data_IF_684124238553
#
_entry.id   IF_684124238553
#
_cell.length_a   1.000
_cell.length_b   1.000
_cell.length_c   1.000
_cell.angle_alpha   90.00
_cell.angle_beta   90.00
_cell.angle_gamma   90.00
#
_symmetry.space_group_name_H-M   'P 1'
#
loop_
_entity.id
_entity.type
_entity.pdbx_description
1 polymer ?
#
# COMPACT_ATOMS: atom_id res chain seq x y z
N UNK A 1 11.05 -0.82 17.29
CA UNK A 1 9.63 -0.72 16.32
C UNK A 1 9.13 -1.82 17.64
N UNK A 2 7.64 -1.55 17.90
CA UNK A 2 6.87 -2.48 18.84
C UNK A 2 5.88 -2.93 17.47
N UNK A 3 5.20 -2.22 17.02
CA UNK A 3 4.25 -2.48 15.40
C UNK A 3 4.75 -3.43 14.86
N UNK A 4 3.46 -4.76 14.33
CA UNK A 4 3.92 -5.49 13.77
C UNK A 4 3.79 -5.15 12.12
N UNK A 5 4.34 -5.59 11.18
CA UNK A 5 4.22 -5.47 9.87
C UNK A 5 3.76 -6.46 9.27
N UNK A 6 2.67 -5.90 8.69
CA UNK A 6 1.70 -6.75 8.29
C UNK A 6 1.69 -6.91 6.74
N UNK A 7 1.36 -8.22 5.84
CA UNK A 7 1.07 -7.91 4.65
C UNK A 7 0.16 -8.98 4.02
N UNK A 8 -0.76 -8.94 2.78
CA UNK A 8 -1.44 -9.78 2.57
C UNK A 8 -1.11 -10.47 1.13
N UNK A 9 -1.50 -11.52 1.02
CA UNK A 9 -0.51 -12.31 -0.13
C UNK A 9 -1.72 -13.53 -0.41
N UNK A 10 -2.18 -12.93 -1.76
CA UNK A 10 -2.92 -14.15 -2.33
C UNK A 10 -1.92 -13.93 -4.05
N UNK A 11 -1.20 -15.08 -4.31
CA UNK A 11 -0.26 -15.54 -5.49
C UNK A 11 0.02 -16.44 -5.54
N UNK A 12 -0.25 -17.05 -7.19
CA UNK A 12 0.88 -18.04 -7.89
C UNK A 12 2.00 -17.81 -9.02
N UNK A 13 1.52 -19.01 -9.80
CA UNK A 13 3.22 -18.91 -10.41
C UNK A 13 3.18 -17.83 -11.36
N UNK A 14 2.03 -17.41 -11.95
CA UNK A 14 1.51 -16.65 -13.07
C UNK A 14 0.97 -14.98 -12.70
N UNK A 15 1.36 -14.71 -11.76
CA UNK A 15 1.01 -13.41 -11.01
C UNK A 15 2.80 -12.82 -10.64
N UNK A 16 3.09 -11.72 -9.91
CA UNK A 16 3.95 -10.86 -9.69
C UNK A 16 4.16 -10.26 -8.07
N UNK A 17 2.84 -11.22 -7.30
CA UNK A 17 2.06 -10.41 -6.27
C UNK A 17 3.54 -10.75 -5.24
N UNK A 18 4.01 -11.94 -5.26
CA UNK A 18 4.95 -12.35 -4.23
C UNK A 18 6.36 -11.95 -4.59
N UNK A 19 6.82 -11.57 -5.89
CA UNK A 19 8.01 -10.39 -6.18
C UNK A 19 7.76 -9.12 -5.84
N UNK A 20 6.55 -8.43 -6.25
CA UNK A 20 6.34 -7.44 -5.08
C UNK A 20 6.70 -7.45 -3.78
N UNK A 21 5.90 -8.22 -2.94
CA UNK A 21 6.20 -8.58 -1.65
C UNK A 21 7.89 -8.52 -1.13
N UNK A 22 8.13 -9.20 -2.05
CA UNK A 22 9.73 -10.09 -1.76
C UNK A 22 10.64 -8.68 -1.56
N UNK A 23 10.36 -7.90 -2.70
CA UNK A 23 11.26 -6.58 -2.83
C UNK A 23 10.50 -5.60 -1.53
N UNK A 24 9.48 -5.57 -1.51
CA UNK A 24 8.80 -4.64 -0.50
C UNK A 24 9.58 -5.17 0.99
N UNK A 25 10.14 -6.26 1.41
CA UNK A 25 10.38 -7.18 2.56
C UNK A 25 11.99 -6.95 2.69
N UNK A 26 12.29 -7.06 1.61
CA UNK A 26 14.13 -6.84 1.55
C UNK A 26 13.82 -5.19 1.54
N UNK A 27 13.61 -4.53 0.84
CA UNK A 27 13.60 -2.82 1.54
C UNK A 27 12.98 -2.30 2.65
N UNK A 28 11.92 -3.42 3.71
CA UNK A 28 12.28 -3.19 4.96
C UNK A 28 13.37 -3.23 5.72
N UNK A 29 13.33 -4.70 5.71
CA UNK A 29 14.73 -5.36 6.25
C UNK A 29 16.08 -4.28 6.25
N UNK A 30 16.19 -3.52 5.24
CA UNK A 30 17.85 -2.55 4.92
C UNK A 30 17.31 -1.66 5.80
N UNK A 31 16.53 -0.91 6.14
CA UNK A 31 15.92 0.25 7.00
C UNK A 31 15.32 -0.22 8.43
N UNK A 32 15.01 -1.33 8.87
CA UNK A 32 14.36 -1.60 10.07
C UNK A 32 14.51 -3.13 10.02
N UNK A 33 16.00 -3.48 10.22
CA UNK A 33 16.25 -5.11 10.35
C UNK A 33 15.50 -5.72 11.52
N UNK A 34 15.28 -5.15 12.20
CA UNK A 34 14.68 -6.04 14.10
C UNK A 34 13.20 -5.72 13.30
N UNK A 35 12.23 -5.42 12.34
CA UNK A 35 10.87 -4.87 12.03
C UNK A 35 10.15 -6.98 12.00
N UNK A 36 9.80 -7.11 12.71
CA UNK A 36 8.93 -8.35 12.74
C UNK A 36 7.34 -8.19 11.97
N UNK A 37 7.81 -9.13 10.58
CA UNK A 37 6.95 -9.22 9.80
C UNK A 37 6.29 -10.29 9.45
N UNK A 38 4.82 -10.10 9.23
CA UNK A 38 3.95 -11.63 9.19
C UNK A 38 3.16 -11.09 7.66
N UNK A 39 2.68 -12.19 7.00
CA UNK A 39 2.40 -12.28 5.90
C UNK A 39 1.09 -13.56 6.49
N UNK A 40 -0.33 -12.70 5.68
CA UNK A 40 -1.41 -13.09 5.86
C UNK A 40 -2.25 -14.04 4.74
N UNK A 41 -1.93 -15.19 4.24
CA UNK A 41 -2.47 -15.90 3.01
C UNK A 41 -3.31 -16.65 3.06
N UNK A 42 -3.94 -17.20 1.86
CA UNK A 42 -4.41 -18.80 1.63
C UNK A 42 -3.92 -19.93 1.70
N UNK A 43 -4.12 -21.32 2.06
CA UNK A 43 -3.61 -22.51 1.82
C UNK A 43 -3.25 -22.61 0.60
N UNK A 44 -3.88 -22.77 -0.65
CA UNK A 44 -3.41 -22.44 -2.27
C UNK A 44 -2.04 -21.33 -2.25
N UNK A 45 -1.70 -20.50 -1.97
CA UNK A 45 -0.80 -19.47 -2.05
C UNK A 45 0.39 -20.24 -1.03
N UNK A 46 -0.44 -20.70 0.18
CA UNK A 46 0.95 -21.11 0.61
C UNK A 46 1.47 -22.69 0.23
N UNK A 47 0.71 -23.62 -0.84
CA UNK A 47 1.29 -24.36 -1.28
C UNK A 47 1.96 -24.68 -2.01
N UNK A 48 1.75 -23.08 -2.73
CA UNK A 48 2.71 -22.71 -3.81
C UNK A 48 4.11 -22.34 -3.94
N UNK A 49 4.52 -22.01 -2.71
CA UNK A 49 5.49 -21.35 -2.17
C UNK A 49 6.96 -22.70 -2.01
N UNK A 50 6.67 -23.32 -3.44
CA UNK A 50 8.15 -24.27 -3.22
C UNK A 50 9.37 -23.46 -4.37
N UNK A 51 10.36 -24.03 -4.50
CA UNK A 51 11.26 -24.03 -5.42
C UNK A 51 11.81 -22.07 -4.73
N UNK A 52 11.97 -21.40 -6.04
CA UNK A 52 12.46 -20.10 -5.55
C UNK A 52 11.76 -19.31 -5.01
N UNK A 53 9.92 -19.44 -5.13
CA UNK A 53 8.72 -18.56 -4.08
C UNK A 53 9.20 -19.43 -2.61
N UNK A 54 10.05 -20.28 -1.78
CA UNK A 54 10.02 -21.03 -0.82
C UNK A 54 10.46 -19.51 0.04
N UNK A 55 11.41 -19.19 -0.86
CA UNK A 55 12.40 -17.76 -0.06
C UNK A 55 11.76 -16.82 0.93
N UNK A 56 10.28 -16.68 1.03
CA UNK A 56 9.23 -16.08 1.91
C UNK A 56 9.51 -16.54 3.18
N UNK A 57 9.38 -17.85 3.30
CA UNK A 57 9.39 -18.82 4.67
C UNK A 57 10.85 -18.11 5.75
N UNK A 58 12.12 -17.76 4.64
CA UNK A 58 12.95 -17.00 5.11
C UNK A 58 13.48 -15.61 5.47
N UNK A 59 12.42 -14.99 5.23
CA UNK A 59 12.77 -13.29 5.23
C UNK A 59 11.61 -12.77 5.49
N UNK A 60 10.32 -13.45 6.60
CA UNK A 60 9.35 -13.50 7.31
C UNK A 60 9.58 -13.98 8.94
N UNK A 61 8.56 -13.56 9.79
CA UNK A 61 9.10 -13.84 10.89
C UNK A 61 7.62 -14.73 11.13
N UNK A 62 6.89 -14.54 10.49
CA UNK A 62 5.56 -15.57 10.59
C UNK A 62 4.47 -15.75 9.21
N UNK A 63 4.16 -17.03 8.64
CA UNK A 63 3.12 -16.90 7.72
C UNK A 63 1.67 -17.49 8.39
N UNK A 64 0.62 -16.56 8.45
CA UNK A 64 -0.33 -17.28 8.89
C UNK A 64 -1.87 -17.39 7.86
N UNK A 65 -2.04 -18.62 7.70
CA UNK A 65 -2.98 -19.12 6.74
C UNK A 65 -4.18 -19.01 7.48
N UNK A 66 -5.36 -18.11 6.70
CA UNK A 66 -6.30 -17.67 6.63
C UNK A 66 -7.17 -18.61 6.04
N UNK A 67 -8.54 -18.65 6.78
CA UNK A 67 -9.97 -19.55 5.90
C UNK A 67 -10.46 -18.56 5.04
N UNK A 68 -10.09 -18.98 3.83
CA UNK A 68 -10.98 -17.76 3.17
C UNK A 68 -12.43 -18.85 2.00
N UNK A 69 -13.35 -18.05 1.98
CA UNK A 69 -14.81 -18.86 1.17
C UNK A 69 -13.99 -18.98 -0.43
N UNK A 70 -13.73 -20.55 -1.04
CA UNK A 70 -13.38 -20.85 -1.89
C UNK A 70 -13.82 -20.36 -3.28
N UNK A 71 -15.34 -20.58 -3.02
CA UNK A 71 -15.55 -19.33 -4.59
C UNK A 71 -15.19 -18.54 -4.98
N UNK A 72 -14.61 -17.63 -4.04
CA UNK A 72 -13.67 -16.54 -4.18
C UNK A 72 -12.42 -16.66 -5.40
N UNK A 73 -13.27 -15.61 -6.42
CA UNK A 73 -11.33 -15.47 -7.35
C UNK A 73 -10.43 -14.84 -6.40
N UNK A 74 -9.23 -14.53 -7.23
CA UNK A 74 -7.68 -14.67 -6.40
C UNK A 74 -7.99 -12.58 -6.01
N UNK A 75 -8.75 -12.47 -7.10
CA UNK A 75 -8.63 -10.45 -6.49
C UNK A 75 -9.65 -9.96 -5.24
N UNK A 76 -10.69 -11.27 -5.43
CA UNK A 76 -11.91 -11.20 -4.16
C UNK A 76 -11.19 -11.67 -2.83
N UNK A 77 -10.25 -12.80 -2.83
CA UNK A 77 -9.50 -13.48 -2.05
C UNK A 77 -8.65 -12.58 -1.52
N UNK A 78 -7.87 -11.47 -2.16
CA UNK A 78 -7.00 -10.71 -1.87
C UNK A 78 -7.38 -9.22 -0.82
N UNK A 79 -9.16 -8.89 -1.30
CA UNK A 79 -9.72 -8.09 -0.74
C UNK A 79 -10.30 -8.58 0.33
N UNK A 80 -10.31 -10.05 0.24
CA UNK A 80 -11.52 -10.53 1.65
C UNK A 80 -10.36 -10.58 2.54
N UNK A 81 -8.56 -10.90 2.72
CA UNK A 81 -7.85 -10.72 3.38
C UNK A 81 -7.87 -9.36 4.25
N UNK A 82 -7.68 -8.56 3.10
CA UNK A 82 -7.05 -7.08 3.76
C UNK A 82 -8.43 -6.71 5.10
N UNK A 83 -10.20 -6.99 4.06
CA UNK A 83 -10.44 -6.55 4.84
C UNK A 83 -11.14 -7.26 6.46
N UNK A 84 -10.50 -8.52 6.48
CA UNK A 84 -10.50 -9.49 7.60
C UNK A 84 -8.95 -9.30 8.70
N UNK A 85 -8.33 -8.73 7.96
CA UNK A 85 -7.13 -8.26 8.88
C UNK A 85 -7.03 -8.14 10.54
N UNK A 86 -7.99 -7.25 10.85
CA UNK A 86 -8.22 -6.98 12.41
C UNK A 86 -8.32 -8.27 12.91
N UNK A 87 -9.45 -9.24 12.49
CA UNK A 87 -9.72 -10.52 13.39
C UNK A 87 -8.57 -11.84 13.38
N UNK A 88 -7.70 -11.58 12.35
CA UNK A 88 -6.73 -12.24 12.31
C UNK A 88 -5.43 -11.73 13.25
N UNK A 89 -5.07 -10.61 13.15
CA UNK A 89 -3.75 -10.00 13.60
C UNK A 89 -3.96 -9.82 14.84
N UNK A 90 -3.73 -10.55 16.04
CA UNK A 90 -3.33 -9.89 17.20
C UNK A 90 -2.45 -8.62 17.53
N UNK A 91 -2.43 -7.49 18.30
CA UNK A 91 -1.73 -6.49 18.83
C UNK A 91 -1.92 -5.35 17.66
N UNK A 92 -0.76 -4.65 17.65
CA UNK A 92 -0.84 -3.23 16.96
C UNK A 92 -0.30 -3.53 14.98
N UNK A 93 -0.60 -3.02 14.59
CA UNK A 93 0.21 -3.53 13.10
C UNK A 93 -0.18 -2.07 12.15
N UNK A 94 1.30 -2.07 11.39
CA UNK A 94 1.38 -1.28 9.93
C UNK A 94 1.27 -2.24 9.01
N UNK A 95 -0.47 -2.30 7.98
CA UNK A 95 -0.56 -3.20 6.91
C UNK A 95 0.04 -2.46 5.98
N UNK A 96 1.13 -3.03 5.07
CA UNK A 96 1.72 -2.20 3.66
C UNK A 96 0.83 -3.31 3.01
N UNK A 97 0.60 -2.69 1.17
CA UNK A 97 0.23 -3.17 0.15
C UNK A 97 1.95 -4.06 -0.55
N UNK A 98 1.79 -5.17 -1.08
CA UNK A 98 2.51 -5.73 -1.50
C UNK A 98 3.58 -4.56 -2.82
N UNK A 99 2.71 -3.60 -3.18
CA UNK A 99 3.36 -2.66 -4.34
C UNK A 99 4.23 -1.55 -3.41
N UNK A 100 4.53 -2.09 -1.92
CA UNK A 100 5.30 -0.50 -1.67
C UNK A 100 6.76 -0.91 -1.57
N UNK A 101 7.62 0.44 -1.37
CA UNK A 101 9.13 -0.12 -1.33
C UNK A 101 9.39 0.97 0.19
N UNK A 102 10.12 0.27 1.16
CA UNK A 102 10.20 0.75 2.13
C UNK A 102 11.43 1.83 1.67
N UNK A 103 11.88 3.12 2.39
CA UNK A 103 12.74 4.05 1.91
C UNK A 103 13.54 4.99 2.98
N UNK A 104 12.86 4.20 4.21
CA UNK A 104 13.84 4.95 5.38
C UNK A 104 13.22 4.32 6.62
N UNK A 105 13.66 4.64 7.99
CA UNK A 105 13.04 3.77 9.06
C UNK A 105 11.78 4.25 9.70
N UNK A 106 10.96 3.30 9.85
CA UNK A 106 9.86 2.98 10.04
C UNK A 106 9.57 3.06 11.64
N UNK A 107 10.51 3.04 12.14
CA UNK A 107 10.08 3.28 13.91
C UNK A 107 9.45 4.24 14.30
N UNK A 108 9.40 5.41 13.97
CA UNK A 108 7.94 6.25 14.44
C UNK A 108 6.84 6.28 14.03
N UNK A 109 6.73 4.74 13.50
CA UNK A 109 4.92 4.73 13.66
C UNK A 109 4.81 4.47 15.12
N UNK A 110 5.74 4.02 16.10
CA UNK A 110 5.22 3.60 17.58
C UNK A 110 5.06 5.17 18.12
N UNK A 111 5.08 6.21 17.00
CA UNK A 111 4.97 7.41 18.36
C UNK A 111 3.48 7.58 17.83
N UNK A 112 2.54 6.98 17.01
CA UNK A 112 1.38 7.30 16.87
C UNK A 112 -0.01 6.93 17.78
N UNK A 113 -0.81 7.19 18.19
CA UNK A 113 -2.07 6.43 19.31
C UNK A 113 -3.06 6.02 18.82
N UNK A 114 -3.38 6.80 17.71
CA UNK A 114 -4.70 6.59 16.94
C UNK A 114 -5.07 5.71 16.58
N UNK A 115 -6.36 4.97 16.90
CA UNK A 115 -6.85 3.46 16.37
C UNK A 115 -6.58 3.01 14.99
N UNK A 116 -6.91 4.12 13.93
CA UNK A 116 -6.85 3.79 12.91
C UNK A 116 -5.97 5.19 12.02
N UNK A 117 -5.05 5.03 11.54
CA UNK A 117 -4.60 6.18 10.73
C UNK A 117 -4.13 5.70 9.19
N UNK A 118 -4.59 6.36 7.65
CA UNK A 118 -4.02 6.24 7.02
C UNK A 118 -3.76 7.34 5.73
N UNK A 119 -3.09 7.60 4.92
CA UNK A 119 -2.90 8.70 3.87
C UNK A 119 -3.98 8.91 3.00
N UNK A 120 -4.27 9.96 2.60
CA UNK A 120 -5.23 10.13 1.64
C UNK A 120 -4.86 9.63 0.63
N UNK A 121 -6.08 9.57 -0.82
CA UNK A 121 -5.96 9.15 -1.70
C UNK A 121 -5.35 10.06 -2.62
N UNK A 122 -4.06 9.52 -3.65
CA UNK A 122 -3.63 10.63 -3.98
C UNK A 122 -2.44 11.90 -3.49
N UNK A 123 -2.62 11.62 -1.91
CA UNK A 123 -1.35 12.55 -1.74
C UNK A 123 -2.54 13.76 -1.51
N UNK A 124 -3.43 13.58 -1.37
CA UNK A 124 -4.79 14.87 -1.72
C UNK A 124 -5.82 15.06 -0.44
N UNK A 125 -5.59 15.70 0.43
CA UNK A 125 -5.94 15.99 1.38
C UNK A 125 -7.65 16.73 1.22
N UNK A 126 -7.61 17.52 -0.01
CA UNK A 126 -9.44 17.88 -0.15
C UNK A 126 -10.37 16.85 -0.29
N UNK A 127 -9.78 15.78 -0.21
CA UNK A 127 -10.87 14.75 -0.18
C UNK A 127 -11.07 14.26 -1.77
N UNK A 128 -12.03 13.35 -2.01
CA UNK A 128 -12.54 12.58 -3.25
C UNK A 128 -13.27 14.01 -4.11
N UNK A 129 -12.34 13.76 -5.33
CA UNK A 129 -12.31 14.56 -6.13
C UNK A 129 -12.92 14.02 -7.61
N UNK A 130 -12.85 12.70 -7.75
CA UNK A 130 -12.61 11.64 -8.82
C UNK A 130 -14.12 10.97 -9.30
N UNK A 131 -14.46 11.56 -10.30
CA UNK A 131 -15.72 11.64 -11.00
C UNK A 131 -16.20 10.03 -11.20
N UNK A 132 -15.39 9.70 -11.66
CA UNK A 132 -15.41 8.00 -11.50
C UNK A 132 -15.59 7.08 -10.17
N UNK A 133 -14.73 7.56 -9.19
CA UNK A 133 -15.16 6.94 -7.86
C UNK A 133 -16.21 7.13 -6.89
N UNK A 134 -16.67 8.65 -7.74
CA UNK A 134 -17.86 9.00 -6.83
C UNK A 134 -19.16 8.73 -7.61
N UNK A 135 -19.37 8.09 -9.06
CA UNK A 135 -20.11 7.71 -9.82
C UNK A 135 -19.89 6.45 -9.09
N UNK A 136 -19.43 5.31 -8.92
CA UNK A 136 -18.63 4.24 -7.99
C UNK A 136 -19.66 4.05 -6.59
N UNK A 137 -18.95 4.88 -6.03
CA UNK A 137 -20.03 5.07 -4.69
C UNK A 137 -21.56 4.73 -4.84
N UNK A 138 -21.82 5.72 -6.15
CA UNK A 138 -23.12 6.10 -6.00
C UNK A 138 -23.71 4.73 -6.51
N UNK A 139 -23.58 4.05 -7.74
CA UNK A 139 -23.71 2.67 -8.15
C UNK A 139 -24.00 1.72 -6.75
N UNK A 140 -22.61 1.90 -5.69
CA UNK A 140 -23.06 0.98 -4.61
C UNK A 140 -24.22 0.79 -3.65
N UNK A 141 -24.77 2.36 -3.55
CA UNK A 141 -25.26 3.08 -2.46
C UNK A 141 -24.53 4.00 -1.36
N UNK A 142 -23.37 3.66 -1.78
CA UNK A 142 -22.58 5.11 -0.94
C UNK A 142 -22.43 6.17 -1.38
N UNK A 143 -23.71 6.87 -0.70
CA UNK A 143 -24.03 8.10 -0.92
C UNK A 143 -23.48 9.13 -0.59
N UNK A 144 -23.63 10.52 -0.29
CA UNK A 144 -22.67 11.69 0.41
C UNK A 144 -20.89 11.17 0.28
N UNK A 145 -20.44 10.90 -0.47
CA UNK A 145 -19.13 10.78 -0.43
C UNK A 145 -18.06 12.07 -0.98
N UNK A 146 -19.08 12.99 -1.77
CA UNK A 146 -18.59 14.14 -2.10
C UNK A 146 -17.85 15.33 -1.27
N UNK A 147 -17.00 15.64 -1.39
CA UNK A 147 -16.52 16.62 -0.33
C UNK A 147 -15.43 15.79 1.04
N UNK A 148 -15.73 14.59 0.92
CA UNK A 148 -15.72 14.03 2.13
C UNK A 148 -14.15 13.85 1.49
N UNK A 149 -13.51 13.29 3.07
CA UNK A 149 -11.91 12.49 3.34
C UNK A 149 -11.82 11.51 2.47
N UNK A 150 -10.94 11.32 1.51
CA UNK A 150 -10.89 10.10 0.90
C UNK A 150 -9.27 9.30 0.88
N UNK A 151 -9.49 7.80 1.56
CA UNK A 151 -7.89 7.60 2.40
C UNK A 151 -8.07 6.38 1.20
N UNK A 152 -6.40 6.15 0.69
CA UNK A 152 -6.10 4.86 0.42
C UNK A 152 -5.41 4.08 1.54
N UNK A 153 -6.11 2.65 1.10
CA UNK A 153 -6.03 0.96 1.68
C UNK A 153 -4.49 0.82 1.57
N UNK A 154 -3.47 1.33 0.99
CA UNK A 154 -2.10 0.45 0.77
C UNK A 154 -1.30 0.45 1.60
N UNK A 155 -1.36 1.34 2.94
CA UNK A 155 -0.70 1.69 3.99
C UNK A 155 -1.63 2.00 5.08
N UNK A 156 -2.12 1.12 6.03
CA UNK A 156 -2.80 1.20 7.43
C UNK A 156 -2.23 0.92 8.28
N UNK A 157 -1.89 1.67 9.61
CA UNK A 157 -1.74 1.74 10.89
C UNK A 157 -3.29 1.76 11.68
N UNK A 158 -3.20 0.50 12.54
CA UNK A 158 -4.22 -0.23 12.96
C UNK A 158 -3.55 -0.81 14.47
N UNK A 159 -4.44 0.37 15.49
CA UNK A 159 -4.39 -0.36 16.99
C UNK A 159 -5.10 -1.30 17.27
N UNK A 160 -4.49 -2.06 17.97
CA UNK A 160 -5.70 -3.23 18.58
C UNK A 160 -6.25 -2.32 19.71
N UNK A 161 -7.79 -2.72 19.28
CA UNK A 161 -8.73 -1.70 20.41
C UNK A 161 -10.31 -2.04 19.67
N UNK A 162 -11.11 -1.62 20.54
CA UNK A 162 -12.74 -2.14 20.09
C UNK A 162 -12.82 -0.89 18.74
N UNK A 163 -12.57 0.04 18.74
CA UNK A 163 -12.95 0.75 17.98
C UNK A 163 -12.11 0.10 16.63
N UNK A 164 -11.17 -0.26 16.55
CA UNK A 164 -10.83 -1.16 15.22
C UNK A 164 -11.15 -2.22 14.48
N UNK A 165 -11.39 -2.85 15.59
CA UNK A 165 -12.42 -4.06 15.57
C UNK A 165 -13.43 -4.00 15.09
N UNK A 166 -14.67 -3.46 15.48
CA UNK A 166 -15.64 -2.46 14.99
C UNK A 166 -15.71 -1.88 13.73
N UNK A 167 -14.87 -1.17 13.69
CA UNK A 167 -14.43 -0.53 12.25
C UNK A 167 -14.18 -1.81 10.73
N UNK A 168 -13.23 -2.45 11.38
CA UNK A 168 -13.12 -3.51 10.78
C UNK A 168 -14.33 -4.83 10.13
N UNK A 169 -15.10 -5.23 11.15
CA UNK A 169 -16.41 -5.83 10.99
C UNK A 169 -17.37 -4.98 10.09
N UNK A 170 -17.72 -3.44 10.02
CA UNK A 170 -18.46 -2.89 9.33
C UNK A 170 -17.68 -2.75 8.25
N UNK A 171 -15.98 -2.63 7.66
CA UNK A 171 -15.80 -2.40 6.70
C UNK A 171 -15.85 -3.68 5.51
N UNK A 172 -15.77 -4.65 6.08
CA UNK A 172 -15.61 -6.17 5.67
C UNK A 172 -17.28 -6.61 4.69
N UNK A 173 -18.11 -6.07 6.16
CA UNK A 173 -20.00 -6.54 6.14
C UNK A 173 -20.42 -5.18 4.12
N UNK A 174 -19.36 -3.76 4.57
CA UNK A 174 -19.53 -2.97 3.17
C UNK A 174 -19.12 -3.68 1.87
N UNK A 175 -17.95 -3.79 2.25
CA UNK A 175 -17.29 -4.35 0.75
C UNK A 175 -18.03 -5.81 0.21
N UNK A 176 -18.57 -7.08 1.36
CA UNK A 176 -19.16 -7.67 0.69
C UNK A 176 -20.45 -7.51 -0.28
N UNK A 177 -20.81 -6.37 0.38
CA UNK A 177 -22.33 -5.68 -0.42
C UNK A 177 -22.16 -4.57 -1.60
N UNK A 178 -20.73 -4.35 -1.55
CA UNK A 178 -20.09 -3.96 -2.97
C UNK A 178 -20.07 -4.70 -4.07
N UNK A 179 -19.13 -5.58 -3.57
CA UNK A 179 -18.94 -7.77 -4.58
C UNK A 179 -19.98 -7.34 -4.90
N UNK A 180 -21.46 -8.13 -3.93
CA UNK A 180 -22.94 -8.38 -4.59
C UNK A 180 -23.13 -7.62 -5.64
N UNK A 181 -22.55 -6.23 -6.14
CA UNK A 181 -23.51 -5.53 -7.03
C UNK A 181 -22.07 -5.17 -8.20
N UNK A 182 -21.10 -6.36 -7.94
CA UNK A 182 -19.66 -6.40 -8.78
C UNK A 182 -19.05 -5.64 -8.89
N UNK A 183 -18.58 -5.32 -7.90
CA UNK A 183 -17.86 -4.09 -7.26
C UNK A 183 -16.55 -4.68 -6.40
N UNK A 184 -15.45 -5.40 -6.65
CA UNK A 184 -14.52 -5.60 -5.91
C UNK A 184 -13.72 -4.98 -5.09
N UNK A 185 -13.85 -3.48 -5.67
CA UNK A 185 -12.65 -2.76 -4.54
C UNK A 185 -12.84 -2.26 -3.29
N UNK A 186 -11.98 -2.61 -2.67
CA UNK A 186 -12.04 -2.41 -1.03
C UNK A 186 -12.08 -0.97 -0.71
N UNK A 187 -11.50 0.08 -1.44
CA UNK A 187 -10.96 1.16 -0.87
C UNK A 187 -12.53 2.38 -0.80
N UNK A 188 -13.40 2.17 -1.59
CA UNK A 188 -14.66 2.71 -1.67
C UNK A 188 -15.75 2.47 -0.43
N UNK A 189 -15.64 1.00 -0.02
CA UNK A 189 -16.45 0.65 1.21
C UNK A 189 -15.67 0.91 2.35
N UNK A 190 -14.33 1.10 2.25
CA UNK A 190 -13.70 1.75 3.58
C UNK A 190 -14.01 3.12 3.77
N UNK A 191 -13.41 4.18 3.14
CA UNK A 191 -14.05 5.56 3.12
C UNK A 191 -15.83 5.43 3.45
N UNK A 192 -16.72 4.60 2.77
CA UNK A 192 -18.01 4.92 3.15
C UNK A 192 -18.17 4.08 4.60
N UNK A 193 -17.29 3.66 4.90
CA UNK A 193 -17.14 2.92 6.62
C UNK A 193 -17.57 4.06 7.19
N UNK A 194 -15.74 4.58 6.80
CA UNK A 194 -15.42 5.78 8.09
C UNK A 194 -16.34 6.63 8.21
N UNK A 195 -16.81 7.42 6.96
CA UNK A 195 -17.78 8.18 7.24
C UNK A 195 -19.06 7.70 7.67
N UNK A 196 -19.71 6.37 7.87
CA UNK A 196 -20.82 5.71 8.50
C UNK A 196 -20.65 5.76 10.05
N UNK A 197 -19.19 5.63 10.26
CA UNK A 197 -18.75 6.03 11.74
C UNK A 197 -18.65 7.12 12.65
N UNK A 198 -18.59 8.14 11.85
CA UNK A 198 -18.05 9.77 11.76
C UNK A 198 -16.79 10.03 11.98
N UNK A 199 -16.48 9.24 10.88
CA UNK A 199 -14.97 9.89 10.32
C UNK A 199 -13.57 9.45 11.47
N UNK A 200 -13.44 8.16 12.14
CA UNK A 200 -12.84 7.80 12.62
C UNK A 200 -11.04 7.27 12.48
N UNK A 201 -10.45 7.31 10.87
CA UNK A 201 -9.54 7.60 10.33
C UNK A 201 -8.92 8.96 10.49
N UNK A 202 -8.00 8.77 10.89
CA UNK A 202 -7.16 10.15 10.96
C UNK A 202 -5.95 9.97 10.10
N UNK A 203 -5.72 11.35 9.56
CA UNK A 203 -4.73 11.25 8.56
C UNK A 203 -3.07 11.35 8.80
N UNK A 204 -2.22 10.36 8.64
CA UNK A 204 -1.15 9.92 8.37
C UNK A 204 -0.42 11.06 7.03
N UNK A 205 0.56 11.24 7.58
CA UNK A 205 1.70 12.02 6.40
C UNK A 205 2.02 11.39 5.69
N UNK A 206 1.59 12.28 4.49
CA UNK A 206 1.78 11.62 3.02
C UNK A 206 3.10 10.61 2.88
N UNK A 207 4.48 11.34 3.80
CA UNK A 207 5.70 10.66 3.65
C UNK A 207 5.33 9.02 4.09
N UNK A 208 4.03 8.39 4.66
CA UNK A 208 3.94 7.23 5.05
C UNK A 208 3.52 6.34 3.95
N UNK A 209 2.77 6.80 2.83
CA UNK A 209 2.14 6.44 1.56
C UNK A 209 2.31 7.40 0.98
N UNK A 210 3.62 7.60 0.09
CA UNK A 210 3.75 8.08 -0.54
C UNK A 210 3.23 7.93 -2.26
N UNK A 211 2.33 8.08 -2.48
CA UNK A 211 1.48 7.51 -4.12
C UNK A 211 2.34 8.20 -4.44
N UNK A 212 3.28 7.48 -5.89
CA UNK A 212 3.84 8.54 -6.72
C UNK A 212 3.42 8.78 -7.79
N UNK A 213 1.92 8.88 -7.90
CA UNK A 213 0.76 9.25 -8.98
C UNK A 213 0.34 10.79 -8.48
N UNK A 214 0.11 11.80 -9.54
CA UNK A 214 -0.54 13.10 -8.42
C UNK A 214 0.20 13.99 -7.78
N UNK A 215 -0.13 13.96 -6.44
CA UNK A 215 0.42 15.04 -5.46
C UNK A 215 2.00 14.12 -4.53
N UNK A 216 1.81 12.76 -4.81
CA UNK A 216 2.96 11.70 -4.08
C UNK A 216 4.65 12.76 -4.12
N UNK A 217 4.54 13.44 -5.01
CA UNK A 217 5.73 14.13 -5.17
C UNK A 217 5.96 15.00 -4.38
N UNK A 218 5.07 15.91 -3.28
CA UNK A 218 5.61 16.59 -2.46
C UNK A 218 6.31 15.59 -1.42
N UNK A 219 6.01 14.23 -1.14
CA UNK A 219 6.35 13.74 0.22
C UNK A 219 7.71 13.03 -0.33
N UNK A 220 7.88 12.82 -1.53
CA UNK A 220 8.79 12.05 -2.41
C UNK A 220 10.21 12.23 -1.16
N UNK A 221 11.09 13.04 -1.08
CA UNK A 221 12.21 13.55 -0.76
C UNK A 221 12.13 12.38 1.11
N UNK A 222 10.96 12.78 1.41
CA UNK A 222 11.04 12.19 3.11
C UNK A 222 10.84 11.52 2.91
N UNK A 223 9.75 10.66 1.83
CA UNK A 223 9.21 9.47 1.68
C UNK A 223 10.16 8.08 2.86
N UNK A 224 8.97 7.58 3.53
CA UNK A 224 8.97 6.68 4.25
C UNK A 224 9.22 5.31 3.76
N UNK A 225 7.55 4.91 2.88
CA UNK A 225 7.03 4.15 2.29
C UNK A 225 6.48 5.00 1.39
N UNK A 226 7.17 4.33 -0.24
CA UNK A 226 6.81 4.65 -1.46
C UNK A 226 6.05 3.82 -2.46
N UNK A 227 4.44 4.23 -2.45
CA UNK A 227 3.55 3.01 -3.12
C UNK A 227 3.28 3.59 -4.73
N UNK A 228 3.76 2.32 -5.35
CA UNK A 228 3.97 2.41 -6.48
C UNK A 228 2.48 1.87 -7.55
N UNK A 229 1.71 1.70 -7.20
CA UNK A 229 0.38 0.87 -7.39
C UNK A 229 -0.03 0.34 -8.69
N UNK A 230 0.26 -0.79 -8.47
CA UNK A 230 -0.40 -1.59 -9.86
C UNK A 230 1.19 -2.13 -11.00
N UNK A 231 2.33 -1.53 -10.86
CA UNK A 231 3.62 -1.50 -11.15
C UNK A 231 3.72 -2.65 -11.95
N UNK A 232 2.56 -3.80 -12.60
CA UNK A 232 3.00 -4.61 -13.64
C UNK A 232 2.80 -4.15 -14.83
N UNK A 233 3.01 -3.10 -15.24
CA UNK A 233 2.98 -2.42 -16.84
C UNK A 233 4.45 -1.95 -16.76
N UNK A 234 5.43 -1.50 -16.14
CA UNK A 234 6.58 -1.08 -16.58
C UNK A 234 7.15 -2.36 -16.80
N UNK A 235 7.89 -2.19 -17.45
CA UNK A 235 8.85 -3.21 -18.29
C UNK A 235 10.36 -3.52 -17.08
N UNK A 236 10.76 -2.33 -16.68
CA UNK A 236 12.17 -2.07 -15.47
C UNK A 236 12.00 -2.74 -14.07
N UNK A 237 10.52 -2.61 -13.56
CA UNK A 237 9.90 -3.34 -12.09
C UNK A 237 9.96 -4.78 -12.29
N UNK A 238 8.99 -5.34 -13.88
CA UNK A 238 9.26 -6.47 -14.42
C UNK A 238 10.63 -7.05 -14.05
N UNK A 239 11.50 -6.31 -14.88
CA UNK A 239 13.31 -6.48 -15.01
C UNK A 239 13.25 -7.48 -13.75
N UNK A 240 13.26 -6.47 -12.14
CA UNK A 240 13.82 -6.66 -11.14
C UNK A 240 12.93 -7.71 -10.85
N UNK A 241 11.57 -8.35 -10.99
CA UNK A 241 10.94 -9.48 -10.36
C UNK A 241 11.81 -10.45 -11.15
N UNK A 242 11.85 -10.40 -12.65
CA UNK A 242 12.90 -11.67 -12.77
C UNK A 242 14.03 -11.64 -11.77
N UNK A 243 14.91 -10.93 -11.93
CA UNK A 243 15.73 -10.58 -11.05
C UNK A 243 15.76 -11.75 -9.89
N UNK A 244 15.10 -11.49 -9.04
CA UNK A 244 14.32 -11.92 -8.11
C UNK A 244 14.17 -13.56 -8.10
N UNK A 245 13.22 -13.83 -9.37
CA UNK A 245 13.38 -15.30 -9.83
C UNK A 245 14.66 -15.52 -10.03
N UNK A 246 15.67 -15.27 -10.40
CA UNK A 246 16.44 -16.02 -11.15
C UNK A 246 17.90 -15.69 -10.50
N UNK A 247 18.13 -14.45 -10.14
CA UNK A 247 19.11 -14.50 -8.98
C UNK A 247 18.56 -14.89 -7.22
N UNK A 248 17.75 -14.72 -7.39
CA UNK A 248 17.53 -14.24 -5.63
C UNK A 248 17.67 -13.30 -4.87
N UNK A 249 17.19 -12.96 -3.90
CA UNK A 249 17.27 -11.84 -2.89
C UNK A 249 18.21 -11.32 -2.51
N UNK A 250 19.24 -11.93 -2.72
CA UNK A 250 20.71 -11.92 -2.62
C UNK A 250 21.46 -10.46 -3.37
N UNK A 251 21.13 -10.54 -4.73
CA UNK A 251 21.55 -9.72 -5.94
C UNK A 251 21.91 -8.75 -5.74
N UNK A 252 22.91 -8.27 -5.52
CA UNK A 252 23.31 -7.17 -5.96
C UNK A 252 22.63 -5.73 -6.59
N UNK A 253 21.61 -6.45 -7.78
CA UNK A 253 21.29 -5.74 -8.69
C UNK A 253 20.02 -5.02 -8.23
N UNK A 254 19.06 -5.99 -7.01
CA UNK A 254 18.07 -5.67 -5.91
C UNK A 254 18.56 -4.65 -5.47
N UNK A 255 19.74 -4.70 -4.39
CA UNK A 255 20.10 -4.22 -3.71
C UNK A 255 20.65 -2.63 -4.49
N UNK A 256 20.91 -2.75 -5.45
CA UNK A 256 20.89 -0.84 -6.42
C UNK A 256 20.14 -0.42 -6.91
N UNK A 257 19.10 -1.44 -6.80
CA UNK A 257 17.55 -0.76 -7.08
C UNK A 257 17.25 -0.11 -5.93
N UNK A 258 16.81 -0.91 -4.73
CA UNK A 258 16.28 -0.64 -3.15
C UNK A 258 16.96 0.78 -2.63
N UNK A 259 18.81 0.87 -3.17
CA UNK A 259 19.34 2.27 -2.27
C UNK A 259 19.25 3.24 -3.49
N UNK A 260 18.77 3.18 -4.86
CA UNK A 260 18.26 4.57 -5.30
C UNK A 260 16.39 5.07 -5.78
N UNK A 261 15.92 3.55 -4.99
CA UNK A 261 14.87 3.84 -5.90
C UNK A 261 14.43 5.45 -5.38
N UNK A 262 14.54 6.21 -4.06
CA UNK A 262 13.90 7.60 -4.28
C UNK A 262 14.54 8.69 -5.26
N UNK A 263 15.62 8.14 -6.18
CA UNK A 263 16.57 8.93 -6.69
C UNK A 263 16.26 8.29 -8.20
N UNK A 264 15.91 6.94 -8.69
CA UNK A 264 16.20 6.33 -9.79
C UNK A 264 14.27 6.81 -10.37
N UNK A 265 14.50 7.65 -11.47
CA UNK A 265 13.64 8.29 -12.73
C UNK A 265 12.78 7.37 -13.25
N UNK A 266 13.46 5.91 -13.15
CA UNK A 266 12.58 4.71 -13.87
C UNK A 266 11.51 4.22 -12.89
N UNK A 267 11.55 4.51 -11.52
CA UNK A 267 10.39 3.90 -10.77
C UNK A 267 8.89 4.78 -10.98
N UNK A 268 9.58 5.82 -11.22
CA UNK A 268 8.50 6.89 -11.08
C UNK A 268 7.69 6.86 -12.76
N UNK A 269 8.02 6.42 -13.36
CA UNK A 269 7.53 6.19 -15.10
C UNK A 269 6.87 5.07 -14.75
N UNK A 270 6.02 4.47 -14.10
CA UNK A 270 5.41 3.42 -13.88
C UNK A 270 3.90 4.32 -14.01
N UNK A 271 3.76 5.46 -13.91
CA UNK A 271 2.27 5.94 -13.95
C UNK A 271 2.58 5.88 -15.75
N UNK A 272 1.11 6.11 -16.18
CA UNK A 272 0.36 6.39 -17.22
C UNK A 272 0.88 7.97 -17.99
N UNK A 273 0.87 8.75 -16.75
CA UNK A 273 1.35 10.08 -17.02
C UNK A 273 2.83 10.23 -16.70
N UNK A 274 3.06 10.46 -18.67
CA UNK A 274 4.23 10.34 -19.12
C UNK A 274 4.71 12.13 -19.50
N UNK A 275 4.19 13.24 -18.80
CA UNK A 275 3.91 14.26 -19.32
C UNK A 275 4.72 14.61 -18.96
N UNK A 276 5.89 15.76 -19.94
CA UNK A 276 7.14 16.45 -19.25
C UNK A 276 7.30 17.22 -18.14
N UNK A 277 5.80 17.79 -17.46
CA UNK A 277 5.95 18.49 -16.25
C UNK A 277 6.37 17.74 -15.03
N UNK A 278 5.19 16.42 -15.22
CA UNK A 278 5.37 15.68 -13.97
C UNK A 278 7.30 14.82 -14.31
N UNK A 279 7.74 15.10 -14.84
CA UNK A 279 9.16 14.61 -15.09
C UNK A 279 10.21 15.49 -14.29
N UNK A 280 10.00 16.78 -14.64
CA UNK A 280 10.87 17.68 -14.31
C UNK A 280 10.62 18.26 -13.00
N UNK A 281 9.04 17.96 -12.62
CA UNK A 281 9.13 18.11 -11.26
C UNK A 281 9.56 17.34 -9.74
N UNK A 282 9.61 15.61 -10.65
CA UNK A 282 10.00 14.54 -9.96
C UNK A 282 11.76 15.00 -9.46
N UNK A 283 12.34 15.65 -11.12
CA UNK A 283 13.49 15.80 -11.09
C UNK A 283 13.73 16.97 -10.20
N UNK A 284 13.09 17.93 -9.85
CA UNK A 284 13.39 18.70 -9.29
C UNK A 284 13.11 18.27 -7.81
N UNK A 285 12.26 17.85 -7.21
CA UNK A 285 11.71 17.24 -5.63
C UNK A 285 13.06 16.15 -5.50
N UNK A 286 13.68 15.07 -6.34
CA UNK A 286 14.63 14.47 -6.03
C UNK A 286 15.93 15.09 -5.74
N UNK A 287 16.91 15.71 -6.88
CA UNK A 287 17.95 16.25 -6.94
C UNK A 287 17.80 17.76 -6.14
N UNK A 288 16.78 18.37 -6.62
CA UNK A 288 16.84 20.09 -5.92
C UNK A 288 16.00 20.59 -5.31
N UNK A 289 15.93 19.61 -4.11
CA UNK A 289 14.40 19.89 -3.26
C UNK A 289 14.25 21.02 -2.74
N UNK A 290 15.30 21.98 -2.40
CA UNK A 290 15.59 23.18 -2.42
C UNK A 290 14.54 24.42 -3.51
N UNK A 291 14.75 24.04 -4.31
CA UNK A 291 14.60 24.54 -5.31
C UNK A 291 12.93 24.26 -6.01
N UNK A 292 12.48 23.30 -5.62
CA UNK A 292 11.01 22.67 -5.77
C UNK A 292 10.42 23.19 -4.44
N UNK A 293 10.62 22.84 -3.51
CA UNK A 293 9.95 24.05 -2.27
C UNK A 293 9.57 25.20 -3.31
N UNK A 294 10.62 26.12 -3.12
CA UNK A 294 10.62 27.40 -3.30
C UNK A 294 10.00 27.51 -4.79
N UNK A 295 10.14 27.10 -5.92
CA UNK A 295 8.68 26.96 -6.89
C UNK A 295 7.41 26.67 -6.34
N UNK A 296 6.87 25.58 -5.30
CA UNK A 296 5.84 25.38 -5.49
C UNK A 296 5.08 26.49 -4.13
N UNK A 297 6.27 27.14 -3.56
CA UNK A 297 5.42 28.22 -2.61
C UNK A 297 5.55 29.37 -3.80
N UNK A 298 5.94 29.47 -4.83
CA UNK A 298 5.57 30.75 -5.80
C UNK A 298 4.45 30.44 -6.49
N UNK A 299 4.08 29.52 -7.15
CA UNK A 299 2.96 29.17 -7.92
C UNK A 299 2.02 28.27 -7.75
N UNK A 300 1.95 27.44 -6.56
CA UNK A 300 0.67 26.81 -6.19
C UNK A 300 0.58 27.25 -5.18
N UNK A 301 1.01 28.32 -4.13
CA UNK A 301 0.13 28.67 -2.87
C UNK A 301 -0.48 30.27 -3.38
N UNK A 302 -1.37 30.22 -4.45
CA UNK A 302 -2.52 31.37 -4.86
C UNK A 302 -3.76 30.98 -5.03
#
# INVERSE_FOLDING_TARGET
MNTKIVYSLISDSNDYYLEQLILSIISLKKYNPTAYVEVVTDNKTEQSLIGWRSVLHNIVDRITIADIPKDLDNIRKSRYLKTTLRSIINGDYLFLDTDTIICSSLASIDDFSENIMMVADCNDPIGLQDVKVLKLCKTIGFESMQGKAYYNSGVILVKDSAISHSFYELWHSNWQKSTSKGINLDQPSLNYTNHKLGDEIQELPGIWNCQIYFKGFNSLYNAKVMHYAGGGSNNQIKEIYRIIRTEGVASKKIKKYINHTRTSLYMYLTSNDRSFNNRVMLLLNVKYHKLYQLLTKLFFHN
#
